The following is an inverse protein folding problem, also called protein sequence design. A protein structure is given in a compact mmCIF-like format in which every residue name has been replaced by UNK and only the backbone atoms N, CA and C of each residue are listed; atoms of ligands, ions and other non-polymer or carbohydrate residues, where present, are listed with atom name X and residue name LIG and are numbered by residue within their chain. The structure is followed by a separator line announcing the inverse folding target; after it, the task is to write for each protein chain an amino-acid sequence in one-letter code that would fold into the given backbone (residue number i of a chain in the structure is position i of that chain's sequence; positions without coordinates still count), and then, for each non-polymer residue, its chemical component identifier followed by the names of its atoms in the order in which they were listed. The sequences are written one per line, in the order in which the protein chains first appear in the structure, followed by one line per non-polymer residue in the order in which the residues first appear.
data_IF_037286626262
#
_entry.id   IF_037286626262
#
_cell.length_a   1.000
_cell.length_b   1.000
_cell.length_c   1.000
_cell.angle_alpha   90.00
_cell.angle_beta   90.00
_cell.angle_gamma   90.00
#
_symmetry.space_group_name_H-M   'P 1'
#
loop_
_entity.id
_entity.type
_entity.pdbx_description
1 polymer ?
#
# COMPACT_ATOMS: atom_id res chain seq x y z
N UNK A 1 -0.48 9.43 4.97
CA UNK A 1 -1.40 8.53 4.73
C UNK A 1 -2.65 8.88 4.38
N UNK A 2 -3.31 7.50 3.63
CA UNK A 2 -4.89 7.94 3.55
C UNK A 2 -5.37 8.26 4.68
N UNK A 3 -6.55 9.34 4.54
CA UNK A 3 -7.13 9.92 5.37
C UNK A 3 -8.07 8.96 6.26
N UNK A 4 -8.56 7.76 5.50
CA UNK A 4 -9.25 6.35 6.38
C UNK A 4 -8.52 5.32 6.23
N UNK A 5 -8.68 4.25 6.70
CA UNK A 5 -8.30 2.93 7.27
C UNK A 5 -8.99 1.60 7.60
N UNK A 6 -8.83 0.86 7.22
CA UNK A 6 -9.28 -0.43 7.31
C UNK A 6 -9.15 -1.44 8.41
N UNK A 7 -10.34 -1.97 9.10
CA UNK A 7 -9.84 -2.31 10.31
C UNK A 7 -8.80 -3.43 10.70
N UNK A 8 -8.30 -4.18 9.76
CA UNK A 8 -7.45 -4.94 9.64
C UNK A 8 -6.02 -3.87 9.96
N UNK A 9 -6.03 -2.84 8.96
CA UNK A 9 -4.70 -2.07 8.63
C UNK A 9 -4.66 -1.44 9.92
N UNK A 10 -5.74 -1.05 10.99
CA UNK A 10 -5.32 -0.39 12.36
C UNK A 10 -5.38 -1.45 13.19
N UNK A 11 -5.71 -2.86 13.07
CA UNK A 11 -5.02 -3.67 14.10
C UNK A 11 -3.82 -4.17 14.17
N UNK A 12 -3.43 -4.29 12.82
CA UNK A 12 -2.22 -4.53 12.51
C UNK A 12 -0.88 -3.10 13.01
N UNK A 13 -1.16 -2.20 13.09
CA UNK A 13 -0.75 -0.94 13.27
C UNK A 13 -0.74 -1.05 15.58
N UNK A 14 -1.81 -1.18 15.45
CA UNK A 14 -1.76 -1.33 17.46
C UNK A 14 -1.86 -2.60 17.93
N UNK A 15 -2.14 -3.75 17.41
CA UNK A 15 -1.76 -4.67 17.91
C UNK A 15 -0.48 -5.53 17.63
N UNK A 16 0.60 -4.79 17.67
CA UNK A 16 1.75 -5.47 16.99
C UNK A 16 2.37 -5.97 18.48
N UNK A 17 2.16 -5.53 19.78
CA UNK A 17 3.11 -6.07 20.70
C UNK A 17 1.77 -6.38 21.82
N UNK A 18 1.75 -7.34 22.98
CA UNK A 18 1.35 -7.70 24.46
C UNK A 18 1.00 -6.74 25.05
N UNK A 19 0.86 -5.38 24.43
CA UNK A 19 0.46 -4.68 25.75
C UNK A 19 -1.28 -4.29 25.40
N UNK A 20 -1.99 -4.79 24.61
CA UNK A 20 -3.28 -4.81 24.12
C UNK A 20 -4.04 -6.06 23.33
N UNK A 21 -4.63 -6.62 23.92
CA UNK A 21 -5.07 -7.73 23.13
C UNK A 21 -6.25 -7.52 21.86
N UNK A 22 -6.43 -8.27 21.33
CA UNK A 22 -7.39 -8.06 19.99
C UNK A 22 -8.90 -7.74 20.52
N UNK A 23 -8.91 -8.01 21.53
CA UNK A 23 -10.59 -7.85 21.65
C UNK A 23 -10.77 -6.26 22.81
N UNK A 24 -10.11 -5.92 23.45
CA UNK A 24 -9.40 -4.84 23.85
C UNK A 24 -9.66 -4.12 23.05
N UNK A 25 -8.69 -3.98 21.53
CA UNK A 25 -8.71 -3.32 20.74
C UNK A 25 -9.78 -2.82 20.04
N UNK A 26 -10.95 -4.26 19.21
CA UNK A 26 -11.96 -3.84 18.86
C UNK A 26 -12.83 -3.41 19.86
N UNK A 27 -13.18 -3.97 21.20
CA UNK A 27 -14.12 -2.90 21.91
C UNK A 27 -13.74 -0.96 22.23
N UNK A 28 -12.37 -0.93 22.22
CA UNK A 28 -12.27 0.52 21.69
C UNK A 28 -12.77 1.23 20.79
N UNK A 29 -11.98 0.45 19.84
CA UNK A 29 -12.50 1.41 18.26
C UNK A 29 -13.89 1.59 18.12
N UNK A 30 -15.36 0.02 18.61
CA UNK A 30 -15.97 0.54 18.83
C UNK A 30 -17.01 1.55 19.79
N UNK A 31 -16.01 2.14 20.56
CA UNK A 31 -16.47 3.18 21.56
C UNK A 31 -15.93 4.43 21.24
N UNK A 32 -15.15 4.34 20.20
CA UNK A 32 -14.41 5.55 19.42
C UNK A 32 -15.38 6.30 18.78
N UNK A 33 -15.72 4.98 18.11
CA UNK A 33 -17.09 5.32 16.82
C UNK A 33 -18.34 5.75 17.58
N UNK A 34 -18.56 4.91 18.61
CA UNK A 34 -20.04 5.44 19.48
C UNK A 34 -19.44 6.73 19.92
N UNK A 35 -18.81 7.14 20.68
CA UNK A 35 -18.30 8.63 21.03
C UNK A 35 -18.21 9.17 20.31
N UNK A 36 -18.23 9.33 18.95
CA UNK A 36 -18.00 10.25 17.77
C UNK A 36 -16.40 10.44 17.75
N UNK A 37 -15.76 10.27 17.81
CA UNK A 37 -13.79 10.09 17.80
C UNK A 37 -13.82 9.54 16.68
N UNK A 38 -14.09 8.58 15.99
CA UNK A 38 -14.08 7.46 15.02
C UNK A 38 -15.42 7.76 14.05
N UNK A 39 -15.44 8.18 12.65
CA UNK A 39 -16.63 8.03 12.10
C UNK A 39 -16.22 6.19 11.23
N UNK A 40 -17.40 5.29 11.01
CA UNK A 40 -17.11 4.21 9.72
C UNK A 40 -18.32 4.25 8.70
N UNK A 41 -17.92 4.48 7.42
CA UNK A 41 -18.17 4.69 6.80
C UNK A 41 -17.99 3.50 5.40
N UNK A 42 -18.57 2.54 4.88
CA UNK A 42 -18.25 1.55 4.11
C UNK A 42 -16.92 0.90 4.27
N UNK A 43 -16.71 0.50 5.76
CA UNK A 43 -15.60 -0.23 6.27
C UNK A 43 -14.60 -0.07 6.53
N UNK A 44 -14.25 1.74 6.14
CA UNK A 44 -13.21 2.93 6.24
C UNK A 44 -13.88 3.80 8.03
N UNK A 45 -12.88 3.47 8.54
CA UNK A 45 -12.69 4.37 9.67
C UNK A 45 -11.76 5.64 9.14
N UNK A 46 -12.29 6.35 10.14
CA UNK A 46 -11.79 7.92 9.61
C UNK A 46 -11.92 8.66 10.80
N UNK A 47 -10.26 9.36 11.11
CA UNK A 47 -10.99 10.20 12.67
C UNK A 47 -11.05 11.56 12.19
N UNK A 48 -12.67 11.98 13.05
CA UNK A 48 -13.21 13.05 13.39
C UNK A 48 -12.07 14.28 14.32
N UNK A 49 -12.50 15.40 14.19
CA UNK A 49 -11.80 16.69 14.73
C UNK A 49 -11.77 16.56 16.01
N UNK A 50 -12.93 15.76 16.81
CA UNK A 50 -12.91 15.88 18.25
C UNK A 50 -11.71 14.69 18.31
N UNK A 51 -11.51 13.60 18.07
CA UNK A 51 -11.01 12.34 17.79
C UNK A 51 -9.84 13.25 17.99
N UNK A 52 -9.02 13.88 16.79
CA UNK A 52 -7.87 14.41 16.49
C UNK A 52 -7.46 15.44 17.69
N UNK A 53 -8.40 16.63 18.32
CA UNK A 53 -8.19 17.13 19.32
C UNK A 53 -7.85 16.18 20.95
N UNK A 54 -8.64 15.33 20.97
CA UNK A 54 -8.74 14.29 21.84
C UNK A 54 -7.47 13.63 22.05
N UNK A 55 -7.27 12.79 20.78
CA UNK A 55 -6.01 12.29 20.79
C UNK A 55 -4.38 13.05 21.04
N UNK A 56 -4.51 14.18 20.45
CA UNK A 56 -3.22 15.23 20.71
C UNK A 56 -2.92 15.20 22.62
N UNK A 57 -4.05 15.77 23.04
CA UNK A 57 -4.27 16.05 24.06
C UNK A 57 -3.49 14.65 25.03
N UNK A 58 -4.09 12.81 24.16
CA UNK A 58 -3.65 12.31 25.29
C UNK A 58 -2.35 11.20 25.30
N UNK A 59 -1.87 11.80 23.59
CA UNK A 59 -0.72 11.80 23.30
C UNK A 59 0.66 11.61 24.39
N UNK A 60 0.72 13.10 25.23
CA UNK A 60 1.61 12.90 26.04
C UNK A 60 1.58 11.58 27.53
N UNK A 61 0.48 11.25 27.13
CA UNK A 61 0.45 10.28 28.89
C UNK A 61 0.72 8.61 28.00
N UNK A 62 0.88 8.79 26.76
CA UNK A 62 1.70 7.12 26.32
C UNK A 62 2.84 6.74 26.90
N UNK A 63 3.19 5.70 27.26
CA UNK A 63 4.08 5.30 27.34
C UNK A 63 5.12 5.11 26.13
N UNK A 64 6.90 5.27 26.45
CA UNK A 64 7.54 6.08 25.17
C UNK A 64 7.77 4.26 24.33
N UNK A 65 7.14 3.63 25.00
CA UNK A 65 7.30 2.03 23.79
C UNK A 65 6.30 2.05 23.21
N UNK A 66 5.20 2.71 23.49
CA UNK A 66 3.43 2.27 22.62
C UNK A 66 4.05 3.25 21.45
N UNK A 67 4.61 4.15 21.74
CA UNK A 67 4.95 5.80 20.88
C UNK A 67 5.85 4.65 19.81
N UNK A 68 6.88 4.40 20.18
CA UNK A 68 7.71 4.19 19.59
C UNK A 68 7.51 2.90 18.32
N UNK A 69 6.35 1.49 19.15
CA UNK A 69 6.03 0.85 18.33
C UNK A 69 5.21 0.93 16.76
N UNK A 70 4.20 1.87 17.87
CA UNK A 70 3.29 2.63 16.59
C UNK A 70 4.17 3.35 15.82
N UNK A 71 5.01 4.43 15.71
CA UNK A 71 5.81 4.50 14.96
C UNK A 71 6.56 3.76 13.87
N UNK A 72 7.14 3.15 14.55
CA UNK A 72 7.96 2.08 13.65
C UNK A 72 6.66 1.23 13.07
N UNK A 73 5.80 0.92 13.34
CA UNK A 73 4.29 0.10 12.05
C UNK A 73 4.21 1.32 11.10
N UNK A 74 3.68 2.56 11.58
CA UNK A 74 3.09 3.70 10.80
C UNK A 74 4.41 3.40 9.85
N UNK A 75 5.67 3.79 10.05
CA UNK A 75 7.30 3.82 9.03
C UNK A 75 7.12 2.40 8.23
N UNK A 76 6.39 1.35 8.44
CA UNK A 76 6.39 0.39 7.64
C UNK A 76 5.41 0.44 6.77
N UNK A 77 4.23 0.54 6.90
CA UNK A 77 2.67 0.84 6.05
C UNK A 77 3.16 1.98 5.04
N UNK A 78 3.03 2.89 5.50
CA UNK A 78 3.80 4.18 4.48
C UNK A 78 4.80 3.18 3.96
N UNK A 79 5.68 2.98 4.02
CA UNK A 79 6.36 2.21 3.33
C UNK A 79 5.78 1.45 1.92
N UNK A 80 5.11 0.26 2.52
CA UNK A 80 4.17 -0.11 1.74
C UNK A 80 2.92 0.50 0.75
N UNK A 81 2.74 1.23 1.13
CA UNK A 81 1.68 2.01 0.63
C UNK A 81 2.48 2.79 -0.65
N UNK A 82 3.57 3.57 -0.15
CA UNK A 82 4.56 4.61 -1.39
C UNK A 82 4.98 3.28 -2.02
N UNK A 83 5.80 2.23 -2.10
CA UNK A 83 5.83 0.40 -3.02
C UNK A 83 4.36 0.77 -3.74
N UNK A 84 3.40 0.78 -3.03
CA UNK A 84 2.25 -0.40 -4.01
C UNK A 84 2.11 0.96 -5.00
N UNK A 85 1.87 2.40 -4.73
CA UNK A 85 1.65 3.65 -5.39
C UNK A 85 2.71 3.89 -7.13
N UNK A 86 4.54 3.14 -6.69
CA UNK A 86 5.10 3.26 -7.28
C UNK A 86 5.19 2.20 -8.36
N UNK A 87 4.32 0.90 -7.95
CA UNK A 87 4.55 -0.22 -9.07
C UNK A 87 2.54 -0.27 -9.19
N UNK A 88 2.60 -0.23 -10.71
CA UNK A 88 1.25 -0.41 -11.47
C UNK A 88 1.16 -1.11 -12.25
N UNK A 89 -0.13 -2.07 -12.47
CA UNK A 89 0.06 -2.42 -13.59
C UNK A 89 -1.38 -2.39 -14.01
N UNK A 90 -1.77 -2.40 -15.23
CA UNK A 90 -3.23 -2.39 -15.68
C UNK A 90 -3.00 -3.16 -16.99
N UNK A 91 -4.59 -3.54 -17.37
CA UNK A 91 -4.81 -4.71 -18.60
C UNK A 91 -5.91 -4.40 -18.87
N UNK A 92 -5.96 -4.13 -20.05
CA UNK A 92 -7.23 -3.31 -21.22
C UNK A 92 -7.25 -4.20 -22.50
N UNK A 93 -8.93 -4.42 -22.76
CA UNK A 93 -8.85 -4.77 -23.92
C UNK A 93 -8.54 -4.20 -25.27
N UNK A 94 -8.47 -4.71 -26.69
CA UNK A 94 -7.63 -4.01 -27.60
C UNK A 94 -8.79 -3.97 -29.19
N UNK A 95 -9.21 -3.14 -29.28
CA UNK A 95 -10.25 -2.87 -30.27
C UNK A 95 -10.14 -4.02 -31.25
N UNK A 96 -8.91 -3.91 -31.53
CA UNK A 96 -8.23 -5.05 -33.02
C UNK A 96 -8.52 -6.54 -32.39
N UNK A 97 -8.67 -6.69 -31.31
CA UNK A 97 -8.59 -8.23 -30.09
C UNK A 97 -7.53 -8.33 -29.57
N UNK A 98 -7.54 -8.94 -28.52
CA UNK A 98 -6.57 -9.65 -27.50
C UNK A 98 -6.72 -8.25 -26.65
N UNK A 99 -5.58 -8.26 -25.53
CA UNK A 99 -5.41 -7.85 -24.55
C UNK A 99 -4.08 -7.13 -24.58
N UNK A 100 -3.67 -5.43 -23.83
CA UNK A 100 -2.46 -5.11 -23.57
C UNK A 100 -2.27 -5.08 -22.07
N UNK A 101 -1.26 -5.81 -21.47
CA UNK A 101 -0.92 -5.49 -20.01
C UNK A 101 0.27 -4.27 -20.43
N UNK A 102 0.00 -3.55 -19.55
CA UNK A 102 0.86 -2.33 -19.54
C UNK A 102 1.22 -2.44 -17.80
N UNK A 103 2.58 -2.01 -17.83
CA UNK A 103 3.46 -2.48 -16.16
C UNK A 103 4.05 -0.74 -15.96
N UNK A 104 3.98 -0.88 -14.80
CA UNK A 104 4.54 0.89 -14.32
C UNK A 104 5.89 0.77 -13.43
N UNK A 105 6.98 0.84 -13.50
CA UNK A 105 7.43 1.37 -11.97
C UNK A 105 7.63 2.64 -11.66
N UNK A 106 7.58 3.58 -11.07
CA UNK A 106 7.80 4.81 -10.85
C UNK A 106 8.91 5.08 -9.22
N UNK A 107 9.29 5.93 -8.95
CA UNK A 107 10.38 6.58 -8.27
C UNK A 107 10.08 8.02 -7.58
N UNK A 108 10.63 8.36 -6.66
CA UNK A 108 9.76 10.07 -6.13
C UNK A 108 10.63 11.28 -7.35
N UNK A 109 10.91 10.63 -8.01
CA UNK A 109 11.47 11.44 -8.93
C UNK A 109 10.33 11.46 -10.56
N UNK A 110 9.52 10.58 -10.74
CA UNK A 110 8.78 10.42 -11.25
C UNK A 110 8.93 8.73 -12.18
N UNK A 111 8.39 8.54 -13.44
CA UNK A 111 8.60 7.24 -14.20
C UNK A 111 9.60 6.76 -14.37
N UNK A 112 10.24 5.53 -13.64
CA UNK A 112 11.44 5.17 -14.21
C UNK A 112 11.35 4.10 -15.36
N UNK A 113 10.01 3.47 -15.54
CA UNK A 113 9.57 2.23 -16.66
C UNK A 113 8.48 2.06 -16.71
N UNK A 114 7.76 2.18 -18.08
CA UNK A 114 6.86 1.95 -18.58
C UNK A 114 6.82 0.75 -19.95
N UNK A 115 6.53 -0.55 -19.59
CA UNK A 115 6.56 -1.59 -20.51
C UNK A 115 4.81 -1.96 -20.97
N UNK A 116 4.89 -1.92 -22.28
CA UNK A 116 3.69 -2.68 -22.55
C UNK A 116 3.46 -3.73 -23.42
N UNK A 117 2.90 -4.62 -23.41
CA UNK A 117 2.94 -6.47 -23.74
C UNK A 117 1.39 -6.48 -24.79
N UNK A 118 1.28 -6.84 -25.85
CA UNK A 118 0.22 -7.45 -26.46
C UNK A 118 -0.01 -9.23 -25.92
N UNK A 119 -0.82 -9.09 -25.01
CA UNK A 119 -1.72 -10.35 -25.04
C UNK A 119 -2.44 -10.85 -25.88
N UNK A 120 -2.54 -12.33 -25.97
CA UNK A 120 -3.78 -13.32 -26.65
C UNK A 120 -5.18 -13.15 -26.30
N UNK A 121 -5.15 -12.96 -25.11
CA UNK A 121 -5.88 -13.64 -23.67
C UNK A 121 -5.68 -12.80 -22.53
N UNK A 122 -7.14 -12.60 -21.98
CA UNK A 122 -7.18 -11.37 -20.41
C UNK A 122 -6.26 -12.31 -19.40
N UNK A 123 -6.45 -13.52 -19.14
CA UNK A 123 -6.01 -14.21 -18.12
C UNK A 123 -3.92 -14.33 -18.42
N UNK A 124 -3.91 -14.51 -19.91
CA UNK A 124 -2.02 -13.74 -19.96
C UNK A 124 -1.54 -12.68 -19.83
N UNK A 125 -2.52 -11.62 -19.91
CA UNK A 125 -2.39 -10.27 -19.59
C UNK A 125 -2.51 -10.17 -17.71
N UNK A 126 -3.46 -10.53 -17.19
CA UNK A 126 -3.41 -10.66 -15.79
C UNK A 126 -2.13 -11.39 -14.99
N UNK A 127 -1.65 -12.50 -15.66
CA UNK A 127 -0.77 -13.07 -14.99
C UNK A 127 0.73 -12.53 -15.28
N UNK A 128 0.93 -11.68 -16.49
CA UNK A 128 1.98 -10.90 -16.76
C UNK A 128 1.79 -9.11 -15.84
N UNK A 129 1.10 -9.33 -15.30
CA UNK A 129 0.43 -8.06 -14.49
C UNK A 129 0.64 -8.52 -12.96
N UNK A 130 0.48 -9.54 -12.57
CA UNK A 130 0.58 -9.72 -11.05
C UNK A 130 2.48 -10.71 -10.83
N UNK A 131 2.94 -10.87 -11.77
CA UNK A 131 4.23 -11.07 -11.93
C UNK A 131 5.19 -10.29 -12.43
N UNK A 132 4.83 -8.97 -12.33
CA UNK A 132 5.45 -7.53 -13.04
C UNK A 132 5.29 -7.21 -11.28
N UNK A 133 4.30 -7.10 -10.67
CA UNK A 133 4.02 -6.43 -9.30
C UNK A 133 4.94 -7.24 -8.05
N UNK A 134 5.11 -8.95 -8.70
CA UNK A 134 5.90 -9.56 -7.59
C UNK A 134 7.25 -8.92 -7.49
N UNK A 135 7.70 -8.76 -8.49
CA UNK A 135 9.49 -8.75 -9.01
C UNK A 135 9.55 -7.54 -9.95
N UNK A 136 9.27 -6.04 -9.69
CA UNK A 136 8.92 -5.59 -10.32
C UNK A 136 11.12 -4.84 -10.85
N UNK A 137 11.33 -4.50 -9.67
CA UNK A 137 12.90 -4.35 -9.80
C UNK A 137 13.49 -5.09 -10.64
N UNK A 138 13.41 -6.99 -10.52
CA UNK A 138 14.27 -7.31 -11.32
C UNK A 138 14.08 -7.84 -12.82
N UNK A 139 13.22 -7.40 -12.87
CA UNK A 139 12.22 -7.38 -14.10
C UNK A 139 12.88 -6.05 -15.05
N UNK A 140 13.00 -4.79 -14.35
CA UNK A 140 13.17 -3.89 -14.65
C UNK A 140 14.74 -4.18 -14.62
N UNK A 141 15.47 -4.74 -14.15
CA UNK A 141 17.13 -4.80 -14.49
C UNK A 141 17.50 -5.44 -15.61
N UNK A 142 16.60 -6.90 -15.59
CA UNK A 142 16.61 -7.90 -16.74
C UNK A 142 16.48 -6.94 -18.02
N UNK A 143 15.80 -6.33 -17.94
CA UNK A 143 15.41 -5.30 -19.50
C UNK A 143 16.71 -4.37 -19.63
N UNK A 144 16.96 -3.83 -18.91
CA UNK A 144 18.35 -2.83 -18.71
C UNK A 144 19.40 -3.38 -19.05
N UNK A 145 19.36 -4.73 -18.46
CA UNK A 145 20.56 -5.92 -18.78
C UNK A 145 20.44 -6.18 -20.04
N UNK A 146 19.37 -6.91 -20.90
CA UNK A 146 19.14 -7.29 -22.44
C UNK A 146 19.39 -6.22 -23.31
N UNK A 147 19.45 -4.72 -22.91
CA UNK A 147 19.67 -3.71 -23.65
C UNK A 147 20.98 -3.39 -24.05
N UNK A 148 21.61 -2.95 -22.80
CA UNK A 148 22.84 -3.05 -22.96
C UNK A 148 23.75 -3.70 -22.83
N UNK A 149 23.72 -5.33 -22.90
CA UNK A 149 24.49 -6.08 -23.44
C UNK A 149 24.75 -6.10 -24.85
N UNK A 150 24.16 -5.50 -25.66
CA UNK A 150 24.05 -5.32 -27.10
C UNK A 150 25.11 -4.24 -27.58
N UNK A 151 25.63 -3.64 -26.49
CA UNK A 151 26.63 -2.53 -26.95
C UNK A 151 27.79 -3.09 -27.07
N UNK A 152 28.29 -4.16 -26.59
CA UNK A 152 29.52 -4.63 -26.23
C UNK A 152 29.96 -5.92 -27.71
N UNK A 153 29.35 -5.47 -28.63
CA UNK A 153 29.32 -6.78 -29.56
C UNK A 153 29.59 -6.09 -31.41
N UNK A 154 29.49 -4.89 -30.85
CA UNK A 154 30.48 -4.49 -32.12
C UNK A 154 31.41 -3.85 -31.60
#
# INVERSE_FOLDING_TARGET
MPSSQTFPTLTELTVCDDGIGYFEFAEAVSELVESGHLTLEDGLYSITEKGRENGAACESSLPYSVKRNCSAQLVKLNGILRRNAQVRAETEPRPEGGYSARMFLDDDGGNLFTLELFCGSQEQANRLAESFKAEPERIYNEVLSALLEHEEKD
#
